data_IF_690091686892
#
_entry.id   IF_690091686892
#
_cell.length_a   1.000
_cell.length_b   1.000
_cell.length_c   1.000
_cell.angle_alpha   90.00
_cell.angle_beta   90.00
_cell.angle_gamma   90.00
#
_symmetry.space_group_name_H-M   'P 1'
#
loop_
_entity.id
_entity.type
_entity.pdbx_description
1 polymer ?
#
# COMPACT_ATOMS: atom_id res chain seq x y z
N UNK A 1 -2.95 8.29 3.56
CA UNK A 1 -3.31 6.29 4.18
C UNK A 1 -2.31 5.79 4.80
N UNK A 2 -1.08 5.75 4.43
CA UNK A 2 0.10 4.77 4.83
C UNK A 2 1.23 6.06 6.07
N UNK A 3 1.26 6.92 5.52
CA UNK A 3 2.16 8.04 6.33
C UNK A 3 1.35 8.41 7.25
N UNK A 4 -0.12 8.38 7.74
CA UNK A 4 -1.42 8.59 9.09
C UNK A 4 -0.79 7.17 9.48
N UNK A 5 -0.56 6.29 9.34
CA UNK A 5 -0.92 4.96 10.13
C UNK A 5 0.90 5.11 10.72
N UNK A 6 1.57 5.37 10.05
CA UNK A 6 3.24 5.23 10.27
C UNK A 6 4.07 6.37 9.57
N UNK A 7 4.18 7.31 10.85
CA UNK A 7 4.72 8.80 10.57
C UNK A 7 6.09 8.35 9.88
N UNK A 8 6.86 7.64 9.79
CA UNK A 8 8.17 7.61 9.33
C UNK A 8 7.85 6.51 7.97
N UNK A 9 7.22 6.63 7.51
CA UNK A 9 7.03 6.21 5.49
C UNK A 9 7.53 7.27 5.34
N UNK A 10 8.13 6.69 4.84
CA UNK A 10 8.79 8.27 3.51
C UNK A 10 7.66 8.38 1.72
N UNK A 11 7.91 7.93 0.82
CA UNK A 11 7.11 7.20 -0.16
C UNK A 11 7.24 6.33 -0.25
N UNK A 12 5.96 5.57 -1.23
CA UNK A 12 6.09 4.32 -1.66
C UNK A 12 6.27 4.73 -4.01
N UNK A 13 7.31 4.36 -4.18
CA UNK A 13 7.16 5.10 -5.22
C UNK A 13 6.63 4.03 -6.60
N UNK A 14 5.65 4.95 -7.45
CA UNK A 14 4.89 4.06 -8.56
C UNK A 14 6.05 3.28 -9.46
N UNK A 15 5.68 2.15 -9.98
CA UNK A 15 6.15 1.06 -11.00
C UNK A 15 7.37 2.27 -12.23
N UNK A 16 6.25 3.12 -12.53
CA UNK A 16 7.30 3.81 -13.26
C UNK A 16 8.13 4.83 -12.99
N UNK A 17 8.24 5.84 -11.70
CA UNK A 17 9.03 5.96 -11.05
C UNK A 17 10.64 5.42 -11.01
N UNK A 18 10.19 3.68 -10.13
CA UNK A 18 11.01 2.94 -10.34
C UNK A 18 11.66 2.39 -11.99
N UNK A 19 10.94 2.17 -12.49
CA UNK A 19 11.94 2.07 -14.06
C UNK A 19 12.21 3.21 -14.25
N UNK A 20 12.09 4.51 -14.36
CA UNK A 20 12.94 5.70 -14.53
C UNK A 20 13.60 5.94 -13.50
N UNK A 21 14.40 5.43 -12.18
CA UNK A 21 15.04 5.32 -11.37
C UNK A 21 16.31 4.59 -11.86
N UNK A 22 15.59 3.31 -12.20
CA UNK A 22 16.67 1.91 -12.69
C UNK A 22 17.67 2.39 -14.02
N UNK A 23 16.55 3.02 -14.75
CA UNK A 23 17.09 3.58 -16.09
C UNK A 23 18.20 4.76 -16.01
N UNK A 24 18.18 5.93 -15.53
CA UNK A 24 18.82 6.60 -15.09
C UNK A 24 20.38 6.35 -14.52
N UNK A 25 20.56 4.76 -13.82
CA UNK A 25 21.66 4.79 -13.20
C UNK A 25 22.66 3.57 -14.35
N UNK A 26 21.93 3.58 -15.51
CA UNK A 26 22.07 2.55 -16.50
C UNK A 26 22.12 1.12 -16.09
N UNK A 27 20.94 0.67 -15.31
CA UNK A 27 20.66 -0.67 -14.60
C UNK A 27 19.47 -0.46 -15.09
N UNK A 28 18.88 -1.19 -16.85
CA UNK A 28 17.99 -1.43 -17.16
C UNK A 28 17.35 -2.37 -16.62
N UNK A 29 15.71 -2.35 -16.31
CA UNK A 29 14.76 -3.50 -15.86
C UNK A 29 15.10 -4.52 -16.74
N UNK A 30 15.25 -5.97 -16.58
CA UNK A 30 14.71 -6.98 -16.73
C UNK A 30 13.25 -7.93 -16.46
N UNK A 31 13.01 -7.82 -15.31
CA UNK A 31 11.87 -8.06 -14.56
C UNK A 31 11.25 -7.07 -14.40
N UNK A 32 9.66 -7.51 -14.01
CA UNK A 32 8.80 -6.35 -13.49
C UNK A 32 7.92 -7.44 -13.07
N UNK A 33 7.10 -7.69 -11.43
CA UNK A 33 5.60 -8.19 -11.36
C UNK A 33 5.32 -7.63 -10.25
N UNK A 34 4.06 -7.83 -10.21
CA UNK A 34 3.06 -7.30 -9.18
C UNK A 34 2.51 -8.20 -8.05
N UNK A 35 2.09 -8.42 -7.04
CA UNK A 35 1.11 -8.97 -6.49
C UNK A 35 0.58 -8.04 -5.56
N UNK A 36 -0.59 -8.87 -5.31
CA UNK A 36 -1.82 -8.12 -4.45
C UNK A 36 -1.54 -8.91 -3.11
N UNK A 37 -1.81 -8.44 -1.33
CA UNK A 37 -1.32 -8.31 -0.30
C UNK A 37 -2.43 -8.52 0.52
N UNK A 38 -2.86 -9.66 0.73
CA UNK A 38 -3.90 -9.71 1.70
C UNK A 38 -3.57 -9.23 2.89
N UNK A 39 -4.34 -7.84 3.61
CA UNK A 39 -4.33 -7.49 5.32
C UNK A 39 -5.61 -7.60 6.09
N UNK A 40 -5.68 -7.87 7.30
CA UNK A 40 -7.06 -7.69 7.97
C UNK A 40 -6.31 -5.99 8.46
N UNK A 41 -7.29 -5.21 8.76
CA UNK A 41 -7.59 -4.00 9.00
C UNK A 41 -6.78 -3.90 10.23
N UNK A 42 -7.43 -4.38 11.06
CA UNK A 42 -7.27 -4.04 12.77
C UNK A 42 -5.39 -4.63 13.07
N UNK A 43 -5.24 -5.41 12.23
CA UNK A 43 -3.81 -5.87 12.40
C UNK A 43 -2.93 -5.05 11.92
N UNK A 44 -3.30 -4.70 10.96
CA UNK A 44 -2.56 -4.07 9.99
C UNK A 44 -2.19 -2.69 10.61
N UNK A 45 -3.10 -1.99 11.09
CA UNK A 45 -2.93 -0.55 11.75
C UNK A 45 -2.17 -0.61 13.43
N UNK A 46 -2.70 -2.21 13.96
CA UNK A 46 -1.85 -2.45 14.88
C UNK A 46 -0.40 -2.49 15.20
N UNK A 47 0.41 -3.10 14.13
CA UNK A 47 1.41 -3.15 13.81
C UNK A 47 2.26 -1.93 14.06
N UNK A 48 1.80 -1.00 13.56
CA UNK A 48 2.55 0.42 13.63
C UNK A 48 2.21 1.18 15.05
N UNK A 49 2.15 0.47 16.33
CA UNK A 49 1.38 1.07 17.60
C UNK A 49 0.46 2.40 17.48
N UNK A 50 -0.77 2.26 16.16
CA UNK A 50 -1.54 3.74 15.83
C UNK A 50 -2.15 3.84 17.16
N UNK A 51 -2.78 5.46 17.27
CA UNK A 51 -3.43 5.40 18.55
C UNK A 51 -4.78 5.23 18.03
N UNK A 52 -5.77 5.36 19.05
CA UNK A 52 -7.03 4.58 18.59
C UNK A 52 -7.85 5.43 17.82
N UNK A 53 -7.61 6.99 17.69
CA UNK A 53 -8.10 8.11 16.85
C UNK A 53 -7.42 8.17 15.43
N UNK A 54 -6.36 7.31 15.57
CA UNK A 54 -6.12 7.27 14.15
C UNK A 54 -6.40 6.07 13.47
N UNK A 55 -6.35 5.14 14.50
CA UNK A 55 -7.19 3.96 13.49
C UNK A 55 -8.26 4.33 13.46
N UNK A 56 -9.35 4.68 14.30
CA UNK A 56 -10.79 5.40 13.54
C UNK A 56 -10.82 6.42 12.27
N UNK A 57 -10.04 7.22 12.59
CA UNK A 57 -9.48 7.73 10.98
C UNK A 57 -9.25 6.64 9.78
N UNK A 58 -8.36 5.98 10.05
CA UNK A 58 -8.12 5.40 9.18
C UNK A 58 -9.32 4.37 8.43
N UNK A 59 -10.27 3.52 9.42
CA UNK A 59 -11.59 2.82 8.97
C UNK A 59 -12.04 3.53 8.81
N UNK A 60 -12.39 5.49 8.83
CA UNK A 60 -13.39 6.07 8.02
C UNK A 60 -12.57 6.29 6.68
N UNK A 61 -11.45 6.25 6.50
CA UNK A 61 -10.75 6.77 5.33
C UNK A 61 -11.03 5.60 4.03
N UNK A 62 -11.05 4.44 4.51
CA UNK A 62 -10.88 3.19 3.77
C UNK A 62 -12.73 2.81 3.66
N UNK A 63 -13.67 3.07 4.38
CA UNK A 63 -14.84 2.98 4.25
C UNK A 63 -15.46 4.01 2.85
N UNK A 64 -15.09 5.19 3.34
CA UNK A 64 -15.35 6.51 2.91
C UNK A 64 -14.83 6.94 1.33
N UNK A 65 -13.79 5.44 1.11
CA UNK A 65 -12.64 5.75 -0.26
C UNK A 65 -13.83 5.78 -1.49
N UNK A 66 -13.19 7.52 -2.04
CA UNK A 66 -14.00 7.26 -3.92
C UNK A 66 -13.33 5.97 -4.44
N UNK A 67 -14.33 5.42 -5.31
CA UNK A 67 -14.42 4.62 -6.30
C UNK A 67 -13.34 3.98 -7.07
N UNK A 68 -12.14 5.13 -7.85
CA UNK A 68 -11.11 4.70 -7.56
C UNK A 68 -10.12 3.88 -6.75
N UNK A 69 -10.35 4.40 -5.76
CA UNK A 69 -9.68 3.91 -4.53
C UNK A 69 -9.92 2.28 -3.77
N UNK A 70 -11.34 2.26 -3.91
CA UNK A 70 -12.02 0.94 -3.65
C UNK A 70 -11.94 -0.06 -4.58
N UNK A 71 -11.58 0.85 -5.98
CA UNK A 71 -10.76 -0.42 -6.84
C UNK A 71 -9.85 -1.01 -6.65
N UNK A 72 -8.72 -0.44 -6.38
CA UNK A 72 -7.58 -0.45 -6.05
C UNK A 72 -7.47 -1.46 -4.28
N UNK A 73 -7.90 -0.78 -3.69
CA UNK A 73 -7.48 -1.69 -1.82
C UNK A 73 -8.19 -2.37 -2.11
N UNK A 74 -9.18 -3.08 -3.12
CA UNK A 74 -10.18 -3.80 -2.90
C UNK A 74 -10.99 -4.51 -1.72
N UNK A 75 -11.12 -3.53 -0.81
CA UNK A 75 -12.06 -3.87 0.98
C UNK A 75 -12.99 -4.94 0.47
N UNK A 76 -12.55 -5.54 1.38
CA UNK A 76 -14.07 -6.74 1.44
C UNK A 76 -14.66 -6.55 3.23
N UNK A 77 -15.68 -6.75 3.42
CA UNK A 77 -16.61 -6.65 4.90
C UNK A 77 -17.24 -7.52 4.97
N UNK A 78 -17.16 -8.15 6.66
CA UNK A 78 -17.50 -9.13 6.86
C UNK A 78 -17.94 -8.64 8.73
N UNK A 79 -19.17 -8.15 8.66
CA UNK A 79 -19.17 -7.70 10.75
C UNK A 79 -18.69 -6.37 10.33
N UNK A 80 -17.60 -6.62 11.25
CA UNK A 80 -17.02 -5.56 11.91
C UNK A 80 -15.64 -5.64 11.17
N UNK A 81 -15.29 -6.79 10.71
CA UNK A 81 -13.57 -6.91 10.27
C UNK A 81 -13.74 -6.38 8.67
N UNK A 82 -12.49 -5.89 8.39
CA UNK A 82 -12.19 -5.48 7.33
C UNK A 82 -10.70 -6.08 6.78
N UNK A 83 -11.01 -6.74 5.76
CA UNK A 83 -9.90 -6.72 4.69
C UNK A 83 -9.86 -5.77 3.50
N UNK A 84 -8.57 -5.55 2.95
CA UNK A 84 -8.40 -4.81 2.20
C UNK A 84 -7.17 -5.32 1.30
N UNK A 85 -6.23 -5.00 0.01
CA UNK A 85 -5.15 -5.60 -0.74
C UNK A 85 -4.15 -4.00 -0.63
N UNK A 86 -3.52 -4.36 -0.65
CA UNK A 86 -1.65 -3.80 -0.75
C UNK A 86 -0.65 -4.64 -2.37
N UNK A 87 -0.64 -3.54 -3.02
CA UNK A 87 0.22 -4.33 -3.93
C UNK A 87 1.25 -3.74 -3.99
N UNK A 88 2.19 -4.96 -3.94
CA UNK A 88 3.63 -4.92 -4.02
C UNK A 88 4.47 -5.23 -5.03
N UNK A 89 5.75 -5.34 -5.28
CA UNK A 89 6.54 -5.19 -6.87
C UNK A 89 7.72 -5.57 -6.11
N UNK A 90 8.08 -7.12 -7.42
CA UNK A 90 9.32 -6.89 -7.59
C UNK A 90 9.95 -6.64 -8.84
N UNK A 91 10.92 -5.85 -8.54
CA UNK A 91 12.03 -5.48 -9.61
C UNK A 91 13.39 -6.03 -9.74
N UNK A 92 13.71 -6.37 -11.13
CA UNK A 92 15.16 -7.38 -11.17
C UNK A 92 15.41 -5.77 -12.35
N UNK A 93 16.62 -5.67 -12.07
CA UNK A 93 17.87 -4.62 -13.06
C UNK A 93 19.07 -5.14 -13.29
N UNK A 94 19.48 -5.27 -14.51
CA UNK A 94 21.04 -5.82 -14.52
C UNK A 94 21.87 -4.66 -15.35
N UNK A 95 23.33 -4.53 -14.46
CA UNK A 95 24.18 -3.58 -14.77
C UNK A 95 25.41 -3.95 -15.52
#
# INVERSE_FOLDING_TARGET
FEKLRDPSHNRCLSLEEWSEAFAAVGCPLQHQETAQKGMEFDWWASRMQTTPATTTRLRAMLVQAPEPVLAFLTPQYSGDRITFHLTEAILIGRK
#
